data_IF_761799289158
#
_entry.id   IF_761799289158
#
_cell.length_a   1.000
_cell.length_b   1.000
_cell.length_c   1.000
_cell.angle_alpha   90.00
_cell.angle_beta   90.00
_cell.angle_gamma   90.00
#
_symmetry.space_group_name_H-M   'P 1'
#
loop_
_entity.id
_entity.type
_entity.pdbx_description
1 polymer ?
#
# COMPACT_ATOMS: atom_id res chain seq x y z
N UNK A 1 -9.15 16.84 -12.50
CA UNK A 1 -7.69 16.63 -11.44
C UNK A 1 -7.65 15.15 -11.12
N UNK A 2 -6.83 14.47 -12.27
CA UNK A 2 -6.70 13.07 -12.50
C UNK A 2 -5.73 12.66 -11.09
N UNK A 3 -7.15 11.89 -10.22
CA UNK A 3 -7.10 11.31 -9.19
C UNK A 3 -6.19 10.07 -9.75
N UNK A 4 -5.11 9.46 -8.98
CA UNK A 4 -4.27 8.65 -9.39
C UNK A 4 -4.83 7.24 -8.09
N UNK A 5 -6.35 6.72 -9.09
CA UNK A 5 -7.11 5.59 -7.84
C UNK A 5 -6.69 4.73 -7.75
N UNK A 6 -5.63 3.87 -7.93
CA UNK A 6 -5.38 3.02 -7.99
C UNK A 6 -4.46 2.44 -7.01
N UNK A 7 -3.65 3.83 -5.82
CA UNK A 7 -3.27 3.64 -4.65
C UNK A 7 -4.30 3.36 -3.58
N UNK A 8 -5.31 4.32 -3.74
CA UNK A 8 -6.72 4.64 -2.54
C UNK A 8 -7.32 2.99 -3.03
N UNK A 9 -7.70 2.57 -4.39
CA UNK A 9 -8.26 1.15 -4.95
C UNK A 9 -7.48 -0.02 -4.29
N UNK A 10 -5.99 0.34 -3.84
CA UNK A 10 -5.57 -1.21 -3.38
C UNK A 10 -5.34 -0.93 -1.92
N UNK A 11 -5.28 0.09 -0.94
CA UNK A 11 -5.94 0.36 0.38
C UNK A 11 -7.37 -0.32 0.84
N UNK A 12 -8.21 0.29 -0.05
CA UNK A 12 -9.66 -0.02 0.13
C UNK A 12 -9.77 -1.72 0.02
N UNK A 13 -9.29 -1.74 -1.45
CA UNK A 13 -9.27 -3.28 -1.32
C UNK A 13 -8.65 -4.31 -0.86
N UNK A 14 -7.74 -4.11 -0.14
CA UNK A 14 -6.65 -4.79 0.62
C UNK A 14 -7.64 -4.65 1.76
N UNK A 15 -8.11 -3.70 2.73
CA UNK A 15 -8.94 -3.80 3.73
C UNK A 15 -10.32 -4.35 3.71
N UNK A 16 -11.18 -4.47 2.57
CA UNK A 16 -12.24 -5.12 2.09
C UNK A 16 -11.54 -6.54 2.33
N UNK A 17 -11.02 -6.88 2.02
CA UNK A 17 -10.56 -8.27 2.17
C UNK A 17 -9.80 -8.85 3.19
N UNK A 18 -9.60 -8.03 4.21
CA UNK A 18 -9.65 -8.10 5.61
C UNK A 18 -11.20 -8.13 6.60
N UNK A 19 -12.00 -7.82 5.53
CA UNK A 19 -13.43 -7.94 6.50
C UNK A 19 -13.62 -6.49 6.84
N UNK A 20 -12.90 -5.75 6.93
CA UNK A 20 -13.54 -4.22 7.30
C UNK A 20 -13.71 -3.43 6.08
N UNK A 21 -14.67 -2.71 6.61
CA UNK A 21 -15.90 -2.06 5.85
C UNK A 21 -15.19 -1.07 5.37
N UNK A 22 -15.56 -0.37 4.27
CA UNK A 22 -14.91 0.93 3.32
C UNK A 22 -15.17 2.34 4.79
N UNK A 23 -16.08 2.61 5.62
CA UNK A 23 -16.45 3.33 6.56
C UNK A 23 -15.46 2.85 7.65
N UNK A 24 -15.07 1.93 8.20
CA UNK A 24 -13.99 1.49 9.61
C UNK A 24 -13.08 2.03 8.95
N UNK A 25 -12.49 2.29 7.41
CA UNK A 25 -11.46 1.97 6.70
C UNK A 25 -11.21 3.64 6.96
N UNK A 26 -12.42 4.11 6.04
CA UNK A 26 -12.40 6.17 5.91
C UNK A 26 -12.48 6.64 7.96
N UNK A 27 -12.91 5.92 9.17
CA UNK A 27 -12.84 6.58 10.31
C UNK A 27 -11.42 6.55 11.06
N UNK A 28 -11.03 5.39 10.39
CA UNK A 28 -9.27 5.48 10.91
C UNK A 28 -8.75 6.20 10.25
N UNK A 29 -8.86 6.40 8.93
CA UNK A 29 -7.74 7.40 8.18
C UNK A 29 -7.76 8.48 8.69
N UNK A 30 -9.27 9.20 9.28
CA UNK A 30 -9.49 10.09 9.42
C UNK A 30 -8.96 10.34 10.67
N UNK A 31 -8.88 9.55 11.82
CA UNK A 31 -8.60 9.45 13.11
C UNK A 31 -6.91 9.45 13.22
N UNK A 32 -6.23 9.23 12.37
CA UNK A 32 -5.18 9.12 12.04
C UNK A 32 -4.04 10.07 11.44
N UNK A 33 -4.94 10.84 10.77
CA UNK A 33 -4.51 12.03 9.76
C UNK A 33 -5.03 13.02 10.54
N UNK A 34 -6.22 13.46 10.96
CA UNK A 34 -6.66 14.63 11.62
C UNK A 34 -7.74 15.17 10.28
N UNK A 35 -8.83 15.58 11.16
CA UNK A 35 -10.01 16.15 9.82
C UNK A 35 -9.18 17.38 8.81
N UNK A 36 -8.13 18.01 9.19
CA UNK A 36 -7.42 18.88 8.20
C UNK A 36 -6.52 18.07 7.09
N UNK A 37 -6.01 16.62 7.48
CA UNK A 37 -5.11 16.57 6.36
C UNK A 37 -5.97 15.61 5.65
N UNK A 38 -5.74 15.65 4.16
CA UNK A 38 -5.79 15.21 3.62
C UNK A 38 -5.23 14.38 2.79
N UNK A 39 -5.51 13.18 3.25
CA UNK A 39 -5.12 11.69 2.66
C UNK A 39 -4.31 11.80 1.35
N UNK A 40 -4.54 12.75 0.36
CA UNK A 40 -4.29 13.01 -0.81
C UNK A 40 -2.78 13.54 -0.93
N UNK A 41 -2.98 14.46 0.20
CA UNK A 41 -1.39 15.05 0.65
C UNK A 41 -0.40 14.53 1.33
N UNK A 42 -0.89 13.44 2.00
CA UNK A 42 -0.41 12.27 3.28
C UNK A 42 0.22 11.29 2.22
N UNK A 43 -0.11 10.75 1.11
CA UNK A 43 0.52 10.00 -0.22
C UNK A 43 1.43 10.90 -1.03
N UNK A 44 1.65 12.68 -0.90
CA UNK A 44 2.14 12.78 -1.55
C UNK A 44 3.91 13.45 -1.44
N UNK A 45 3.91 13.05 0.30
CA UNK A 45 5.11 13.12 1.08
C UNK A 45 6.07 12.45 0.90
N UNK A 46 5.89 11.78 -0.08
CA UNK A 46 7.46 10.53 -0.50
C UNK A 46 7.54 9.06 -0.87
N UNK A 47 8.10 8.24 -1.37
CA UNK A 47 8.31 7.00 -1.33
C UNK A 47 8.72 6.34 -0.36
N UNK A 48 8.47 7.00 0.61
CA UNK A 48 8.90 6.20 2.21
C UNK A 48 7.47 6.11 2.84
N UNK A 49 6.50 6.76 2.26
CA UNK A 49 5.10 6.08 3.00
C UNK A 49 4.29 5.43 1.97
N UNK A 50 4.54 4.62 1.01
CA UNK A 50 4.20 4.21 0.21
C UNK A 50 4.24 2.81 0.81
N UNK A 51 3.54 1.47 1.18
CA UNK A 51 3.99 0.17 1.16
C UNK A 51 3.76 -0.48 -0.12
N UNK A 52 4.27 -0.09 -1.05
CA UNK A 52 4.43 -0.19 -2.70
C UNK A 52 5.75 -0.53 -2.40
N UNK A 53 6.21 0.48 -2.11
CA UNK A 53 7.96 1.30 -2.35
C UNK A 53 8.71 0.61 -1.37
N UNK A 54 8.22 0.81 -0.22
CA UNK A 54 8.91 0.03 1.02
C UNK A 54 9.20 -0.90 1.11
N UNK A 55 7.97 -1.92 0.55
CA UNK A 55 7.77 -3.67 1.19
C UNK A 55 7.43 -4.13 -0.23
N UNK A 56 6.30 -3.92 -0.95
CA UNK A 56 5.85 -4.45 -1.81
C UNK A 56 7.18 -4.85 -2.85
N UNK A 57 7.56 -3.82 -3.58
CA UNK A 57 8.48 -3.93 -4.67
C UNK A 57 9.91 -4.44 -4.49
N UNK A 58 10.31 -4.04 -3.38
CA UNK A 58 11.56 -5.38 -2.74
C UNK A 58 11.29 -6.47 -2.71
N UNK A 59 9.86 -7.38 -2.36
CA UNK A 59 9.14 -8.39 -2.40
C UNK A 59 9.68 -8.95 -3.78
N UNK A 60 9.31 -8.01 -4.72
CA UNK A 60 8.64 -8.96 -6.10
C UNK A 60 9.86 -8.83 -6.88
N UNK A 61 10.95 -7.54 -6.60
CA UNK A 61 12.09 -7.94 -7.26
C UNK A 61 13.45 -8.87 -6.68
N UNK A 62 13.52 -9.23 -5.57
CA UNK A 62 14.04 -10.26 -4.68
C UNK A 62 13.54 -11.39 -5.41
N UNK A 63 12.03 -12.12 -5.39
CA UNK A 63 11.62 -12.90 -6.15
C UNK A 63 11.50 -13.34 -7.45
N UNK A 64 11.79 -12.13 -8.47
CA UNK A 64 11.77 -12.38 -9.71
C UNK A 64 13.07 -11.65 -10.01
N UNK A 65 14.02 -11.91 -9.80
CA UNK A 65 15.17 -11.57 -9.48
C UNK A 65 15.85 -12.48 -10.81
N UNK A 66 16.52 -11.76 -11.65
CA UNK A 66 17.15 -13.00 -12.40
C UNK A 66 15.80 -13.68 -13.74
N UNK A 67 14.94 -13.33 -13.65
CA UNK A 67 13.91 -13.98 -14.56
C UNK A 67 13.72 -12.68 -15.48
N UNK A 68 13.83 -13.17 -16.82
CA UNK A 68 13.47 -12.65 -18.07
C UNK A 68 11.77 -12.87 -18.50
N UNK A 69 11.15 -12.18 -18.72
CA UNK A 69 9.69 -12.02 -19.71
C UNK A 69 9.67 -11.43 -20.88
N UNK A 70 9.68 -12.14 -22.01
CA UNK A 70 9.09 -11.40 -23.29
C UNK A 70 7.90 -11.00 -23.48
N UNK A 71 7.19 -11.15 -22.83
CA UNK A 71 5.55 -10.76 -22.68
C UNK A 71 5.30 -10.61 -21.64
N UNK A 72 3.94 -9.28 -21.89
CA UNK A 72 3.80 -8.65 -20.27
C UNK A 72 3.10 -9.24 -19.74
N UNK A 73 2.12 -10.23 -20.40
CA UNK A 73 0.92 -11.14 -19.85
C UNK A 73 1.96 -12.63 -18.88
N UNK A 74 3.48 -12.68 -19.46
CA UNK A 74 4.31 -14.15 -18.11
C UNK A 74 4.46 -12.93 -16.87
N UNK A 75 4.47 -11.96 -17.07
CA UNK A 75 5.43 -11.00 -16.10
C UNK A 75 4.11 -10.92 -15.43
N UNK A 76 2.95 -10.49 -15.84
CA UNK A 76 1.63 -10.39 -14.79
C UNK A 76 1.05 -11.71 -14.56
N UNK A 77 1.33 -12.95 -14.88
CA UNK A 77 1.06 -14.08 -14.44
C UNK A 77 2.29 -14.02 -13.02
N UNK A 78 3.47 -13.85 -12.95
CA UNK A 78 4.44 -14.28 -12.56
C UNK A 78 4.13 -13.16 -11.11
N UNK A 79 4.08 -12.27 -11.39
CA UNK A 79 3.60 -11.14 -10.32
C UNK A 79 2.52 -11.61 -9.31
N UNK A 80 1.21 -12.04 -10.30
CA UNK A 80 0.38 -12.36 -9.72
C UNK A 80 0.04 -13.80 -8.88
N UNK A 81 1.21 -14.54 -9.52
CA UNK A 81 1.62 -16.01 -8.41
C UNK A 81 2.40 -15.54 -7.10
N UNK A 82 3.32 -14.28 -7.45
CA UNK A 82 4.02 -14.01 -6.29
C UNK A 82 3.22 -13.63 -5.09
N UNK A 83 2.37 -12.65 -6.02
CA UNK A 83 1.70 -11.77 -4.71
C UNK A 83 0.60 -12.89 -3.99
N UNK A 84 0.01 -13.97 -4.75
CA UNK A 84 -0.92 -14.79 -4.01
C UNK A 84 -0.66 -15.46 -2.77
N UNK A 85 1.30 -15.80 -2.55
CA UNK A 85 2.28 -16.62 -2.17
C UNK A 85 2.65 -15.97 -0.55
N UNK A 86 2.15 -14.18 -0.65
CA UNK A 86 3.10 -13.47 0.62
C UNK A 86 1.70 -13.46 1.30
N UNK A 87 1.87 -14.53 2.48
CA UNK A 87 0.61 -14.35 3.85
C UNK A 87 -0.29 -13.72 3.89
N UNK A 88 -1.52 -13.46 4.76
CA UNK A 88 -2.33 -12.23 5.24
C UNK A 88 -1.37 -11.50 5.81
N UNK A 89 -1.04 -12.43 7.11
CA UNK A 89 -0.25 -11.82 8.49
C UNK A 89 0.50 -10.91 7.63
N UNK A 90 1.36 -11.11 6.65
CA UNK A 90 2.47 -10.20 5.94
C UNK A 90 1.99 -8.58 5.85
N UNK A 91 0.67 -8.77 5.28
CA UNK A 91 -0.37 -7.58 4.38
C UNK A 91 -0.79 -7.00 5.73
N UNK A 92 -0.87 -7.51 6.62
CA UNK A 92 -1.73 -7.00 8.37
C UNK A 92 -0.49 -6.01 8.64
N UNK A 93 1.18 -6.67 8.75
CA UNK A 93 1.85 -6.11 9.28
C UNK A 93 2.44 -4.93 8.62
N UNK A 94 3.00 -5.05 7.31
CA UNK A 94 2.90 -3.88 6.39
C UNK A 94 1.87 -2.48 6.79
N UNK A 95 1.00 -2.86 6.66
CA UNK A 95 -0.31 -2.12 7.24
C UNK A 95 0.35 -1.15 8.76
N UNK A 96 0.51 -2.38 9.66
CA UNK A 96 1.16 -1.18 11.24
C UNK A 96 1.83 -0.34 10.97
N UNK A 97 3.22 -1.03 9.88
CA UNK A 97 4.34 -0.01 10.11
C UNK A 97 3.81 0.92 8.83
N UNK A 98 3.02 0.81 8.28
CA UNK A 98 2.54 2.31 7.51
C UNK A 98 1.98 3.05 8.05
N UNK A 99 0.88 2.59 9.71
CA UNK A 99 0.28 3.68 10.26
C UNK A 99 1.52 4.19 10.96
N UNK A 100 2.46 3.78 11.73
CA UNK A 100 3.54 3.97 12.61
C UNK A 100 4.24 5.36 11.58
N UNK A 101 4.84 4.84 9.88
CA UNK A 101 5.37 5.88 9.37
C UNK A 101 4.59 7.53 9.13
N UNK A 102 2.90 6.97 9.27
CA UNK A 102 2.07 8.13 8.95
C UNK A 102 2.11 9.35 10.33
N UNK A 103 2.25 8.03 11.15
CA UNK A 103 2.18 8.99 12.42
C UNK A 103 3.34 10.10 12.65
N UNK A 104 4.48 9.47 12.53
CA UNK A 104 5.73 10.36 12.30
C UNK A 104 5.83 11.46 11.71
N UNK A 105 5.68 10.67 10.31
CA UNK A 105 5.19 12.42 8.75
C UNK A 105 4.60 13.42 9.52
N UNK A 106 3.42 13.10 10.47
CA UNK A 106 2.29 14.08 10.93
C UNK A 106 3.16 14.59 12.29
N UNK A 107 3.95 13.90 13.11
CA UNK A 107 4.35 14.42 14.32
C UNK A 107 5.60 15.31 13.44
N UNK A 108 6.20 14.84 12.39
CA UNK A 108 7.65 15.57 12.14
C UNK A 108 6.98 17.15 10.89
N UNK A 109 5.65 17.06 11.03
CA UNK A 109 5.07 18.40 9.90
C UNK A 109 5.24 18.30 8.88
N UNK A 110 5.33 17.10 8.11
CA UNK A 110 5.85 16.90 6.82
C UNK A 110 7.01 16.16 7.07
#
# INVERSE_FOLDING_TARGET
>A
MEFATENMRFYIFMRCKLGESAKLIHETLQTVCGDRVCPIKLFAVGPDLAPCDFWLFPILKNRLAGRKFDRIQDLTKAVNSELRTIPEEDYQGVFRKWQIRLKRCIESNG
#
